data_IF_454728358553
#
_entry.id   IF_454728358553
#
_cell.length_a   1.000
_cell.length_b   1.000
_cell.length_c   1.000
_cell.angle_alpha   90.00
_cell.angle_beta   90.00
_cell.angle_gamma   90.00
#
_symmetry.space_group_name_H-M   'P 1'
#
loop_
_entity.id
_entity.type
_entity.pdbx_description
1 polymer ?
#
# COMPACT_ATOMS: atom_id res chain seq x y z
N UNK A 1 6.07 -6.79 12.10
CA UNK A 1 7.37 -7.12 11.33
C UNK A 1 8.80 -5.95 11.46
N UNK A 2 9.75 -6.39 11.26
CA UNK A 2 10.72 -5.09 11.97
C UNK A 2 12.07 -6.08 11.05
N UNK A 3 12.65 -4.72 10.17
CA UNK A 3 13.59 -5.08 10.02
C UNK A 3 15.01 -5.70 10.20
N UNK A 4 15.22 -6.89 9.46
CA UNK A 4 16.44 -8.17 9.95
C UNK A 4 17.68 -7.16 9.77
N UNK A 5 17.70 -6.80 8.25
CA UNK A 5 19.07 -6.57 7.35
C UNK A 5 18.92 -5.80 6.52
N UNK A 6 19.98 -4.64 6.24
CA UNK A 6 19.58 -3.82 5.07
C UNK A 6 21.08 -4.07 4.29
N UNK A 7 21.02 -3.87 3.13
CA UNK A 7 22.24 -3.58 1.87
C UNK A 7 22.32 -2.57 1.54
N UNK A 8 23.59 -2.34 0.31
CA UNK A 8 22.69 -0.98 -0.56
C UNK A 8 22.04 -1.61 -2.00
N UNK A 9 21.65 -3.02 -1.66
CA UNK A 9 20.53 -3.38 -3.01
C UNK A 9 19.16 -3.90 -2.11
N UNK A 10 19.37 -4.15 -1.10
CA UNK A 10 17.91 -5.02 -0.42
C UNK A 10 17.72 -4.53 0.86
N UNK A 11 16.23 -4.16 1.46
CA UNK A 11 16.22 -4.86 2.36
C UNK A 11 15.15 -6.23 2.84
N UNK A 12 15.62 -6.61 3.74
CA UNK A 12 14.91 -7.78 4.47
C UNK A 12 14.58 -7.49 6.30
N UNK A 13 13.03 -7.71 5.99
CA UNK A 13 11.77 -7.57 7.27
C UNK A 13 11.59 -8.64 7.93
N UNK A 14 12.05 -9.23 8.99
CA UNK A 14 11.40 -9.69 9.56
C UNK A 14 10.00 -10.27 10.34
N UNK A 15 9.02 -11.64 9.84
CA UNK A 15 7.70 -11.02 10.14
C UNK A 15 7.46 -12.31 10.65
N UNK A 16 6.36 -12.69 12.01
CA UNK A 16 5.56 -13.71 12.44
C UNK A 16 4.97 -14.31 10.92
N UNK A 17 4.51 -15.59 11.24
CA UNK A 17 3.36 -16.60 10.19
C UNK A 17 2.05 -15.71 10.63
N UNK A 18 1.48 -15.07 11.11
CA UNK A 18 0.38 -14.30 11.18
C UNK A 18 0.22 -13.01 10.30
N UNK A 19 1.51 -12.27 10.01
CA UNK A 19 1.99 -11.06 9.26
C UNK A 19 1.91 -11.47 8.17
N UNK A 20 2.22 -12.58 7.47
CA UNK A 20 2.74 -12.66 5.73
C UNK A 20 1.07 -12.89 5.31
N UNK A 21 0.22 -13.58 6.11
CA UNK A 21 -1.42 -13.49 5.40
C UNK A 21 -2.10 -12.44 5.77
N UNK A 22 -2.06 -11.59 6.48
CA UNK A 22 -2.20 -9.90 6.73
C UNK A 22 -1.40 -9.52 5.28
N UNK A 23 -0.26 -9.23 5.24
CA UNK A 23 -0.12 -8.20 3.94
C UNK A 23 -0.18 -8.62 2.88
N UNK A 24 -0.34 -10.42 2.49
CA UNK A 24 -1.04 -10.54 1.54
C UNK A 24 -2.74 -10.20 1.16
N UNK A 25 -3.58 -10.61 2.40
CA UNK A 25 -4.64 -9.88 2.31
C UNK A 25 -4.87 -8.69 1.98
N UNK A 26 -3.80 -7.66 2.80
CA UNK A 26 -4.05 -6.01 2.67
C UNK A 26 -3.36 -5.74 1.00
N UNK A 27 -2.85 -6.41 0.47
CA UNK A 27 -2.40 -6.62 -1.10
C UNK A 27 -3.02 -6.39 -1.54
N UNK A 28 -4.16 -7.94 -1.69
CA UNK A 28 -5.52 -7.71 -2.28
C UNK A 28 -6.47 -7.16 -2.32
N UNK A 29 -6.34 -6.16 -1.87
CA UNK A 29 -7.17 -4.92 -1.32
C UNK A 29 -7.04 -3.65 -2.98
N UNK A 30 -5.64 -4.19 -2.85
CA UNK A 30 -5.34 -2.91 -4.34
C UNK A 30 -5.89 -3.14 -5.71
N UNK A 31 -6.50 -1.96 -6.33
CA UNK A 31 -6.29 -1.02 -6.10
C UNK A 31 -7.94 -0.51 -5.03
N UNK A 32 -7.50 0.43 -4.45
CA UNK A 32 -8.77 0.37 -3.39
C UNK A 32 -9.69 1.53 -3.25
N UNK A 33 -8.43 3.03 -4.13
CA UNK A 33 -9.22 4.53 -4.19
C UNK A 33 -10.30 4.28 -5.48
N UNK A 34 -11.44 4.49 -5.45
CA UNK A 34 -12.59 4.91 -5.96
C UNK A 34 -11.71 6.21 -7.14
N UNK A 35 -12.04 5.92 -8.61
CA UNK A 35 -11.90 6.95 -9.62
C UNK A 35 -12.72 8.21 -9.33
N UNK A 36 -12.42 9.20 -9.65
CA UNK A 36 -12.95 10.81 -9.29
C UNK A 36 -13.04 10.99 -7.99
N UNK A 37 -12.16 11.02 -6.49
CA UNK A 37 -12.33 11.76 -5.62
C UNK A 37 -11.12 12.67 -5.68
N UNK A 38 -10.51 13.01 -6.62
CA UNK A 38 -9.48 14.32 -6.75
C UNK A 38 -9.82 14.62 -8.25
N UNK A 39 -11.06 14.93 -8.37
CA UNK A 39 -10.93 15.83 -9.97
C UNK A 39 -10.31 16.85 -10.24
N UNK A 40 -9.80 17.07 -11.74
CA UNK A 40 -9.35 18.40 -12.05
C UNK A 40 -9.75 19.91 -11.42
N UNK A 41 -8.93 20.44 -10.86
CA UNK A 41 -9.86 21.66 -9.92
C UNK A 41 -9.13 22.95 -10.95
N UNK A 42 -8.84 22.85 -11.98
CA UNK A 42 -7.91 24.08 -12.72
C UNK A 42 -8.39 23.16 -14.59
N UNK A 43 -9.71 24.37 -14.74
CA UNK A 43 -9.43 24.42 -16.37
C UNK A 43 -10.69 25.41 -16.44
N UNK A 44 -10.20 26.49 -17.31
CA UNK A 44 -11.19 27.44 -17.56
C UNK A 44 -12.79 27.30 -18.70
N UNK A 45 -12.64 26.25 -19.10
CA UNK A 45 -13.93 25.45 -19.67
C UNK A 45 -14.06 24.23 -19.58
N UNK A 46 -15.66 23.96 -19.09
CA UNK A 46 -16.33 22.61 -18.79
C UNK A 46 -16.13 21.41 -19.93
N UNK A 47 -15.92 21.60 -20.86
CA UNK A 47 -15.85 20.33 -21.99
C UNK A 47 -14.44 19.86 -21.79
N UNK A 48 -13.74 21.11 -22.09
CA UNK A 48 -12.14 20.90 -22.50
C UNK A 48 -12.08 19.74 -20.85
N UNK A 49 -12.23 20.18 -19.45
CA UNK A 49 -11.98 19.95 -18.17
C UNK A 49 -12.76 18.42 -18.23
N UNK A 50 -13.76 18.00 -18.83
CA UNK A 50 -14.58 16.72 -18.80
C UNK A 50 -13.58 15.61 -19.69
N UNK A 51 -13.21 16.22 -20.97
CA UNK A 51 -12.07 15.55 -21.82
C UNK A 51 -10.93 15.50 -21.00
N UNK A 52 -9.66 16.65 -20.33
CA UNK A 52 -9.03 15.78 -19.72
C UNK A 52 -9.27 14.82 -18.46
N UNK A 53 -10.76 14.94 -17.89
CA UNK A 53 -10.46 14.04 -16.41
C UNK A 53 -11.37 12.65 -17.02
N UNK A 54 -11.66 12.59 -18.33
CA UNK A 54 -12.09 11.47 -18.67
C UNK A 54 -10.41 10.65 -19.27
N UNK A 55 -9.90 11.34 -19.84
CA UNK A 55 -7.86 10.70 -20.21
C UNK A 55 -7.31 10.47 -18.70
N UNK A 56 -7.90 11.72 -17.96
CA UNK A 56 -6.78 11.01 -16.45
C UNK A 56 -7.55 9.56 -16.09
N UNK A 57 -8.36 9.18 -15.76
CA UNK A 57 -9.21 8.46 -15.45
C UNK A 57 -8.93 6.84 -16.08
N UNK A 58 -8.75 7.10 -17.57
CA UNK A 58 -7.82 6.20 -18.33
C UNK A 58 -6.85 6.14 -17.82
N UNK A 59 -5.82 6.87 -17.98
CA UNK A 59 -4.34 6.62 -17.96
C UNK A 59 -3.80 5.71 -16.36
N UNK A 60 -5.14 6.47 -14.91
CA UNK A 60 -5.09 5.75 -14.02
C UNK A 60 -5.36 4.65 -13.76
N UNK A 61 -6.16 3.95 -14.86
CA UNK A 61 -6.88 2.60 -14.43
C UNK A 61 -5.79 1.82 -15.38
N UNK A 62 -5.05 2.36 -16.20
CA UNK A 62 -4.02 1.52 -17.23
C UNK A 62 -3.54 1.67 -16.09
N UNK A 63 -2.61 2.16 -15.06
CA UNK A 63 -1.08 2.60 -14.06
C UNK A 63 -1.59 1.72 -12.98
N UNK A 64 -3.03 1.45 -12.47
CA UNK A 64 -3.29 0.67 -11.46
C UNK A 64 -3.50 -1.08 -11.82
N UNK A 65 -3.98 -1.37 -13.51
CA UNK A 65 -3.52 -2.18 -13.76
C UNK A 65 -2.38 -3.00 -13.85
N UNK A 66 -1.22 -2.24 -13.88
CA UNK A 66 -0.09 -2.44 -14.16
C UNK A 66 0.88 -2.90 -13.06
N UNK A 67 0.33 -1.61 -12.09
CA UNK A 67 0.81 -1.54 -10.76
C UNK A 67 0.27 -2.97 -9.99
N UNK A 68 -0.87 -3.69 -10.60
CA UNK A 68 -1.64 -4.79 -9.19
C UNK A 68 -1.01 -6.30 -9.94
N UNK A 69 -0.58 -6.41 -11.17
CA UNK A 69 0.40 -7.16 -11.77
C UNK A 69 1.66 -7.18 -11.40
N UNK A 70 2.46 -6.02 -11.34
CA UNK A 70 3.91 -5.93 -10.60
C UNK A 70 3.51 -6.02 -8.82
N UNK A 71 2.52 -6.20 -8.50
CA UNK A 71 2.32 -6.53 -7.07
C UNK A 71 2.36 -7.89 -6.85
N UNK A 72 1.69 -8.47 -7.50
CA UNK A 72 1.24 -9.89 -8.03
C UNK A 72 2.28 -10.42 -8.05
N UNK A 73 3.32 -9.98 -8.86
CA UNK A 73 4.56 -10.81 -9.29
C UNK A 73 5.63 -10.63 -8.48
N UNK A 74 5.10 -9.58 -7.26
CA UNK A 74 6.09 -8.92 -6.14
C UNK A 74 6.13 -10.45 -5.29
N UNK A 75 4.62 -10.38 -4.97
CA UNK A 75 4.01 -11.20 -3.89
C UNK A 75 4.71 -12.61 -4.05
N UNK A 76 4.94 -13.04 -5.54
CA UNK A 76 5.09 -14.48 -5.78
C UNK A 76 6.33 -14.80 -6.41
N UNK A 77 6.96 -13.80 -6.40
CA UNK A 77 8.85 -13.64 -7.01
C UNK A 77 9.74 -14.76 -6.04
N UNK A 78 10.48 -15.87 -6.63
CA UNK A 78 11.16 -16.66 -5.74
C UNK A 78 12.04 -16.07 -4.75
N UNK A 79 11.64 -16.78 -3.47
CA UNK A 79 12.56 -16.02 -2.36
C UNK A 79 11.79 -15.05 -1.98
N UNK A 80 10.31 -14.37 -2.63
CA UNK A 80 10.48 -13.00 -1.45
C UNK A 80 10.28 -13.41 -0.10
N UNK A 81 9.50 -14.35 0.21
CA UNK A 81 9.43 -15.10 1.88
C UNK A 81 10.25 -15.99 2.28
N UNK A 82 11.28 -16.13 2.84
CA UNK A 82 12.12 -17.25 3.13
C UNK A 82 11.75 -17.54 4.77
N UNK A 83 11.82 -18.92 4.89
CA UNK A 83 11.56 -19.48 6.74
C UNK A 83 12.90 -19.07 7.05
N UNK A 84 13.27 -18.50 8.13
CA UNK A 84 14.43 -18.62 9.19
C UNK A 84 14.01 -18.93 10.53
N UNK A 85 14.50 -20.51 11.05
CA UNK A 85 13.71 -21.05 11.84
C UNK A 85 12.79 -20.39 13.06
N UNK A 86 12.60 -19.12 13.52
CA UNK A 86 11.09 -18.88 14.36
C UNK A 86 10.53 -17.51 13.42
N UNK A 87 11.34 -17.11 12.36
CA UNK A 87 10.47 -16.06 11.25
C UNK A 87 10.13 -16.07 10.08
N UNK A 88 9.99 -15.29 9.61
CA UNK A 88 9.46 -15.75 7.98
C UNK A 88 10.18 -13.98 7.38
N UNK A 89 11.36 -14.44 6.57
CA UNK A 89 11.96 -12.90 6.09
C UNK A 89 11.31 -12.13 4.74
N UNK A 90 10.31 -11.16 4.57
CA UNK A 90 10.48 -10.46 3.07
C UNK A 90 11.67 -9.67 2.98
N UNK A 91 11.66 -10.06 1.39
CA UNK A 91 12.69 -9.24 1.03
C UNK A 91 12.76 -8.03 0.15
N UNK A 92 12.42 -6.74 -0.07
CA UNK A 92 12.30 -5.99 -0.79
C UNK A 92 13.52 -5.08 -1.36
N UNK A 93 13.91 -5.08 -2.62
CA UNK A 93 14.73 -4.11 -3.15
C UNK A 93 14.68 -3.00 -2.84
N UNK A 94 15.82 -2.09 -2.40
CA UNK A 94 15.70 -0.78 -2.44
C UNK A 94 15.25 0.59 -3.86
N UNK A 95 15.51 -0.29 -4.86
CA UNK A 95 14.64 0.23 -6.08
C UNK A 95 12.83 0.43 -5.96
N UNK A 96 12.39 -0.38 -5.06
CA UNK A 96 11.39 -1.47 -5.17
C UNK A 96 10.60 -0.36 -4.19
N UNK A 97 11.11 0.40 -3.24
CA UNK A 97 11.31 1.20 -1.66
C UNK A 97 9.62 1.97 -1.93
N UNK A 98 10.03 3.09 -3.50
CA UNK A 98 9.06 4.21 -3.42
C UNK A 98 7.71 3.90 -4.05
N UNK A 99 7.77 2.37 -5.32
CA UNK A 99 6.92 2.42 -5.65
C UNK A 99 5.65 1.20 -4.83
N UNK A 100 6.32 0.34 -3.53
CA UNK A 100 5.82 0.05 -2.40
C UNK A 100 5.00 1.02 -1.67
N UNK A 101 6.07 2.28 -1.38
CA UNK A 101 5.32 3.19 -0.79
C UNK A 101 3.97 3.77 -1.07
N UNK A 102 3.75 3.94 -2.67
CA UNK A 102 3.06 4.21 -3.62
C UNK A 102 1.67 3.74 -3.50
N UNK A 103 1.89 2.33 -3.15
CA UNK A 103 0.77 1.53 -3.46
C UNK A 103 0.37 0.68 -1.88
N UNK A 104 1.12 1.01 -0.33
CA UNK A 104 0.95 1.04 0.69
C UNK A 104 -0.15 2.39 0.90
N UNK A 105 0.59 3.44 0.74
CA UNK A 105 -0.18 4.53 0.87
C UNK A 105 -1.86 4.79 -0.33
N UNK A 106 -1.83 4.52 -1.14
CA UNK A 106 -3.51 4.57 -2.19
C UNK A 106 -4.18 2.79 -1.07
N UNK A 107 -3.90 1.89 -0.75
CA UNK A 107 -4.57 1.15 -0.19
C UNK A 107 -5.11 1.47 1.22
N UNK A 108 -3.92 2.45 2.10
CA UNK A 108 -4.55 3.34 3.19
C UNK A 108 -5.23 4.37 2.72
N UNK A 109 -4.96 5.22 2.12
CA UNK A 109 -5.83 6.33 1.71
C UNK A 109 -6.83 6.01 1.53
N UNK A 110 -7.26 4.81 0.29
CA UNK A 110 -8.67 4.32 0.22
C UNK A 110 -9.41 3.78 0.85
N UNK A 111 -9.07 3.13 2.29
CA UNK A 111 -9.31 2.39 3.54
C UNK A 111 -9.77 3.60 4.45
N UNK A 112 -9.15 4.48 4.39
CA UNK A 112 -9.30 6.06 5.04
C UNK A 112 -10.26 6.21 4.74
N UNK A 113 -10.96 6.53 3.48
CA UNK A 113 -12.21 7.05 2.78
C UNK A 113 -13.42 6.04 2.95
N UNK A 114 -12.74 4.81 2.73
CA UNK A 114 -13.98 3.54 2.92
C UNK A 114 -14.73 3.28 4.15
N UNK A 115 -13.86 3.80 5.06
CA UNK A 115 -14.03 3.59 6.62
C UNK A 115 -14.88 5.11 7.11
N UNK A 116 -15.13 6.00 6.22
CA UNK A 116 -15.95 7.13 6.71
C UNK A 116 -15.20 8.37 7.10
N UNK A 117 -13.96 8.45 6.95
CA UNK A 117 -12.57 9.22 7.55
C UNK A 117 -12.45 9.23 8.69
N UNK A 118 -11.89 8.17 9.47
CA UNK A 118 -12.03 8.33 11.07
C UNK A 118 -11.08 9.34 11.43
N UNK A 119 -11.35 9.93 12.23
CA UNK A 119 -9.99 10.95 12.85
C UNK A 119 -9.05 9.85 13.79
N UNK A 120 -7.61 10.75 13.44
CA UNK A 120 -6.54 9.65 14.02
C UNK A 120 -6.77 9.83 15.81
N UNK A 121 -6.97 10.88 16.03
CA UNK A 121 -6.80 11.24 17.70
C UNK A 121 -8.42 10.94 18.24
N UNK A 122 -9.05 9.92 17.53
CA UNK A 122 -10.34 9.00 18.10
C UNK A 122 -10.18 7.57 18.11
N UNK A 123 -9.95 6.75 19.70
CA UNK A 123 -9.43 5.32 19.53
C UNK A 123 -10.92 4.58 19.26
N UNK A 124 -11.74 4.96 18.31
CA UNK A 124 -12.94 4.57 17.95
C UNK A 124 -12.69 3.29 16.82
N UNK A 125 -12.06 2.40 17.56
CA UNK A 125 -12.35 0.76 16.57
C UNK A 125 -13.61 0.72 15.71
N UNK A 126 -13.91 0.45 14.76
CA UNK A 126 -15.27 -0.27 14.27
C UNK A 126 -15.90 -1.62 15.17
N UNK A 127 -17.16 -1.01 14.96
CA UNK A 127 -17.51 -2.40 15.95
C UNK A 127 -18.35 -3.78 14.79
N UNK A 128 -18.07 -3.27 13.31
CA UNK A 128 -18.47 -4.21 12.50
C UNK A 128 -17.46 -5.31 11.69
N UNK A 129 -17.80 -6.02 11.77
CA UNK A 129 -16.27 -7.44 11.49
C UNK A 129 -16.04 -6.54 9.63
N UNK A 130 -16.66 -6.12 8.94
CA UNK A 130 -16.11 -5.89 7.46
C UNK A 130 -15.55 -4.86 7.88
N UNK A 131 -15.72 -3.53 8.35
CA UNK A 131 -14.92 -2.50 8.85
C UNK A 131 -13.76 -2.83 9.63
N UNK A 132 -13.77 -3.71 10.62
CA UNK A 132 -12.98 -4.38 11.27
C UNK A 132 -11.46 -4.90 10.72
N UNK A 133 -11.69 -5.60 9.36
CA UNK A 133 -11.13 -5.80 8.49
C UNK A 133 -9.62 -4.77 7.65
N UNK A 134 -10.77 -3.75 7.61
CA UNK A 134 -10.62 -2.68 6.61
C UNK A 134 -9.56 -1.90 7.69
N UNK A 135 -9.65 -1.78 8.71
CA UNK A 135 -9.27 -0.88 9.65
C UNK A 135 -8.07 -1.39 9.89
N UNK A 136 -7.83 -3.18 10.34
CA UNK A 136 -6.62 -3.63 10.42
C UNK A 136 -5.47 -3.34 9.31
N UNK A 137 -5.97 -3.78 8.29
CA UNK A 137 -5.60 -3.16 7.22
C UNK A 137 -4.99 -1.96 6.83
N UNK A 138 -5.41 -1.02 7.10
CA UNK A 138 -4.95 0.53 7.25
C UNK A 138 -3.90 1.03 7.94
N UNK A 139 -4.61 0.72 9.32
CA UNK A 139 -3.32 0.75 10.13
C UNK A 139 -1.94 -0.83 9.51
N UNK A 140 -2.26 -1.53 9.47
CA UNK A 140 -1.12 -2.30 9.18
C UNK A 140 0.00 -1.78 7.64
N UNK A 141 -1.13 -0.89 6.95
CA UNK A 141 -0.66 -0.02 5.53
C UNK A 141 0.18 1.10 6.50
N UNK A 142 -0.49 1.98 7.00
CA UNK A 142 0.37 3.10 7.68
C UNK A 142 1.68 2.49 8.54
N UNK A 143 1.60 1.28 9.92
CA UNK A 143 3.24 0.95 10.22
C UNK A 143 3.80 0.29 9.49
N UNK A 144 3.23 -0.31 8.10
CA UNK A 144 4.29 -0.39 7.11
C UNK A 144 5.15 0.45 6.22
N UNK A 145 4.39 1.82 6.21
CA UNK A 145 4.85 2.66 5.32
C UNK A 145 5.93 3.55 6.55
N UNK A 146 5.49 3.65 7.56
CA UNK A 146 6.39 3.77 8.49
C UNK A 146 7.96 3.56 8.91
N UNK A 147 7.94 2.24 8.71
CA UNK A 147 9.46 1.16 8.58
C UNK A 147 9.56 1.44 7.38
N UNK A 148 9.09 1.25 6.10
CA UNK A 148 9.64 1.60 4.66
C UNK A 148 10.23 3.24 4.77
N UNK A 149 9.82 4.21 5.25
CA UNK A 149 10.24 5.58 5.08
C UNK A 149 11.53 5.47 6.16
N UNK A 150 11.41 5.19 7.08
CA UNK A 150 12.55 4.86 8.35
C UNK A 150 13.94 4.39 7.66
N UNK A 151 13.61 3.13 6.86
CA UNK A 151 15.06 3.04 5.95
C UNK A 151 15.35 3.97 4.56
N UNK A 152 14.86 4.48 4.58
CA UNK A 152 14.95 5.71 3.55
C UNK A 152 15.89 6.77 4.02
N UNK A 153 15.42 7.13 5.11
CA UNK A 153 16.13 8.19 6.09
C UNK A 153 17.35 8.02 6.66
N UNK A 154 17.52 6.83 7.01
CA UNK A 154 18.81 6.12 7.81
C UNK A 154 19.72 5.30 7.17
N UNK A 155 20.62 6.20 6.51
CA UNK A 155 21.43 5.84 6.05
C UNK A 155 22.82 4.58 7.08
N UNK A 156 22.28 3.98 7.18
CA UNK A 156 23.15 2.78 7.46
C UNK A 156 24.04 2.40 6.83
#
# INVERSE_FOLDING_TARGET
>A
MILHSSNEHQLVFGMKSGEQRLLERTFELYPVMPAGIAPLSKSSDPEEMQDEQDLLDELMRESKAENRLELMNFLRRPRQFEKEEDALLLTVKKSEVNWLLEIVNEIRVGLWYKLGQPDPEEDEVPSETAHLEDWISMEYCADLQARLLFTLTDPK
#
